data_IF_129383834809
#
_entry.id   IF_129383834809
#
_cell.length_a   1.000
_cell.length_b   1.000
_cell.length_c   1.000
_cell.angle_alpha   90.00
_cell.angle_beta   90.00
_cell.angle_gamma   90.00
#
_symmetry.space_group_name_H-M   'P 1'
#
loop_
_entity.id
_entity.type
_entity.pdbx_description
1 polymer ?
#
# COMPACT_ATOMS: atom_id res chain seq x y z
N UNK A 1 -7.64 -12.92 4.86
CA UNK A 1 -6.54 -13.14 6.06
C UNK A 1 -5.24 -12.78 4.45
N UNK A 2 -4.55 -11.70 4.76
CA UNK A 2 -3.13 -11.78 3.99
C UNK A 2 -1.87 -12.60 4.86
N UNK A 3 -1.43 -13.80 4.19
CA UNK A 3 -0.75 -14.84 4.33
C UNK A 3 0.64 -14.25 4.36
N UNK A 4 1.13 -12.92 3.61
CA UNK A 4 2.32 -12.43 3.24
C UNK A 4 2.65 -13.43 1.97
N UNK A 5 4.02 -13.06 1.79
CA UNK A 5 4.89 -14.15 0.75
C UNK A 5 6.12 -13.71 1.02
N UNK A 6 7.02 -14.94 -0.04
CA UNK A 6 8.49 -14.95 -0.15
C UNK A 6 8.81 -14.38 -1.15
N UNK A 7 8.06 -13.46 -1.85
CA UNK A 7 8.68 -12.25 -2.72
C UNK A 7 8.10 -11.00 -2.56
N UNK A 8 8.76 -10.27 -1.92
CA UNK A 8 7.93 -8.45 -1.88
C UNK A 8 8.80 -7.66 -3.02
N UNK A 9 7.68 -6.79 -3.76
CA UNK A 9 8.22 -6.18 -4.51
C UNK A 9 7.53 -4.91 -4.30
N UNK A 10 8.56 -3.56 -4.24
CA UNK A 10 7.51 -2.53 -3.47
C UNK A 10 8.82 -0.89 -4.31
N UNK A 11 7.88 0.09 -4.56
CA UNK A 11 8.15 1.09 -4.79
C UNK A 11 7.31 2.32 -4.34
N UNK A 12 8.40 3.25 -4.07
CA UNK A 12 7.58 4.20 -3.09
C UNK A 12 7.95 5.47 -3.95
N UNK A 13 7.31 6.46 -4.08
CA UNK A 13 7.66 8.03 -4.56
C UNK A 13 6.78 9.23 -3.99
N UNK A 14 7.73 9.62 -3.48
CA UNK A 14 7.22 10.87 -2.63
C UNK A 14 7.67 12.27 -3.14
N UNK A 15 6.79 13.30 -2.88
CA UNK A 15 6.91 14.37 -3.07
C UNK A 15 6.41 15.68 -2.00
N UNK A 16 7.62 15.75 -1.46
CA UNK A 16 7.49 16.50 -0.32
C UNK A 16 7.60 18.38 -0.49
N UNK A 17 6.71 19.16 0.08
CA UNK A 17 6.91 20.75 0.09
C UNK A 17 6.32 21.44 1.55
N UNK A 18 7.27 22.45 2.01
CA UNK A 18 6.96 22.99 2.98
C UNK A 18 5.44 23.61 2.97
N UNK A 19 4.64 23.78 3.47
CA UNK A 19 3.34 24.31 3.16
C UNK A 19 3.29 25.29 4.29
N UNK A 20 3.52 25.01 5.71
CA UNK A 20 3.59 26.28 6.41
C UNK A 20 5.02 26.02 6.64
N UNK A 21 5.94 26.89 6.52
CA UNK A 21 7.32 26.88 7.04
C UNK A 21 7.43 27.46 8.89
N UNK A 22 6.89 28.16 9.30
CA UNK A 22 6.77 28.86 10.80
C UNK A 22 6.29 27.77 11.46
N UNK A 23 5.55 26.94 10.94
CA UNK A 23 4.92 25.84 12.20
C UNK A 23 5.40 24.49 11.39
N UNK A 24 6.22 24.43 10.86
CA UNK A 24 7.36 23.29 10.36
C UNK A 24 6.20 22.13 9.98
N UNK A 25 4.88 22.27 8.84
CA UNK A 25 4.03 21.72 8.06
C UNK A 25 4.51 21.45 6.97
N UNK A 26 4.04 20.16 6.52
CA UNK A 26 4.96 19.77 5.27
C UNK A 26 3.82 19.14 4.29
N UNK A 27 3.51 19.22 3.45
CA UNK A 27 2.77 18.79 2.66
C UNK A 27 3.45 17.38 1.76
N UNK A 28 2.69 16.37 1.76
CA UNK A 28 3.39 15.14 0.58
C UNK A 28 1.93 15.01 -0.11
N UNK A 29 3.07 14.46 -1.28
CA UNK A 29 2.54 14.01 -2.74
C UNK A 29 2.84 12.52 -2.58
N UNK A 30 1.97 11.06 -2.94
CA UNK A 30 2.81 10.12 -2.52
C UNK A 30 2.38 9.20 -3.87
N UNK A 31 3.14 7.91 -4.53
CA UNK A 31 2.93 6.98 -5.53
C UNK A 31 3.35 6.17 -4.60
N UNK A 32 2.57 4.72 -4.42
CA UNK A 32 3.02 3.51 -3.78
C UNK A 32 2.92 2.48 -4.98
N UNK A 33 3.84 1.72 -5.58
CA UNK A 33 4.04 0.51 -6.39
C UNK A 33 4.64 -0.59 -5.61
N UNK A 34 3.29 -2.02 -5.50
CA UNK A 34 3.90 -3.01 -4.82
C UNK A 34 3.28 -4.22 -4.84
N UNK A 35 3.65 -5.39 -4.63
CA UNK A 35 3.41 -6.92 -3.94
C UNK A 35 3.70 -7.62 -3.67
N UNK A 36 3.13 -8.56 -3.07
CA UNK A 36 3.62 -9.36 -2.03
C UNK A 36 3.36 -11.07 -3.13
N UNK A 37 4.26 -11.89 -3.00
CA UNK A 37 4.01 -12.92 -3.92
C UNK A 37 4.17 -14.08 -3.37
N UNK A 38 3.96 -15.44 -4.01
CA UNK A 38 4.56 -16.73 -3.67
C UNK A 38 5.22 -17.72 -4.49
N UNK A 39 6.26 -17.88 -4.14
CA UNK A 39 7.07 -18.66 -5.50
C UNK A 39 6.87 -19.99 -5.13
N UNK A 40 6.68 -20.31 -4.44
CA UNK A 40 7.26 -21.96 -4.14
C UNK A 40 5.67 -22.72 -4.86
N UNK A 41 6.10 -23.61 -5.71
CA UNK A 41 5.23 -24.76 -6.88
C UNK A 41 4.51 -25.50 -5.43
N UNK A 42 4.50 -25.45 -4.47
CA UNK A 42 3.17 -26.14 -3.46
C UNK A 42 2.08 -25.26 -3.49
N UNK A 43 1.83 -23.76 -3.54
CA UNK A 43 0.35 -22.97 -3.83
C UNK A 43 0.42 -22.76 -4.99
N UNK A 44 1.10 -23.55 -6.01
CA UNK A 44 0.40 -24.04 -7.55
C UNK A 44 -1.01 -24.36 -7.75
N UNK A 45 -0.80 -25.61 -6.84
CA UNK A 45 -2.24 -26.38 -6.79
C UNK A 45 -3.40 -26.19 -6.25
N UNK A 46 -3.68 -25.04 -5.79
CA UNK A 46 -4.30 -24.31 -5.70
C UNK A 46 -4.55 -22.92 -5.29
N UNK A 47 -4.31 -22.51 -6.15
CA UNK A 47 -5.33 -20.77 -6.37
C UNK A 47 -6.04 -20.30 -7.59
N UNK A 48 -7.22 -20.20 -7.68
CA UNK A 48 -8.19 -20.02 -8.97
C UNK A 48 -8.26 -18.34 -8.73
N UNK A 49 -7.53 -17.90 -9.97
CA UNK A 49 -7.69 -16.33 -10.62
C UNK A 49 -8.35 -15.57 -10.09
N UNK A 50 -9.91 -16.11 -10.10
CA UNK A 50 -11.21 -15.32 -9.24
C UNK A 50 -10.89 -15.07 -7.41
N UNK A 51 -10.68 -16.26 -7.05
CA UNK A 51 -10.51 -16.23 -5.24
C UNK A 51 -9.45 -15.27 -4.75
N UNK A 52 -8.48 -15.32 -5.49
CA UNK A 52 -7.01 -14.13 -4.98
C UNK A 52 -6.29 -13.46 -6.78
N UNK A 53 -7.22 -12.43 -7.03
CA UNK A 53 -6.23 -11.95 -8.33
C UNK A 53 -5.16 -10.86 -7.85
N UNK A 54 -4.18 -11.02 -8.71
CA UNK A 54 -2.70 -10.80 -8.27
C UNK A 54 -1.80 -10.99 -8.02
N UNK A 55 -2.34 -12.19 -7.45
CA UNK A 55 -1.37 -13.28 -6.11
C UNK A 55 -1.55 -14.44 -7.11
N UNK A 56 -1.22 -14.63 -8.44
CA UNK A 56 -1.08 -16.36 -8.83
C UNK A 56 0.42 -16.43 -8.88
N UNK A 57 1.00 -17.62 -8.12
CA UNK A 57 2.35 -18.13 -8.02
C UNK A 57 2.81 -18.86 -8.99
N UNK A 58 1.56 -19.05 -10.32
CA UNK A 58 1.80 -20.11 -11.08
C UNK A 58 2.54 -19.64 -12.72
N UNK A 59 1.95 -18.33 -12.74
CA UNK A 59 2.06 -17.52 -13.71
C UNK A 59 3.75 -16.43 -13.79
N UNK A 60 4.37 -16.07 -14.85
CA UNK A 60 5.51 -15.57 -14.29
C UNK A 60 5.33 -13.90 -14.25
N UNK A 61 6.02 -13.44 -13.27
CA UNK A 61 6.30 -11.74 -12.79
C UNK A 61 5.02 -10.95 -13.97
N UNK A 62 4.34 -10.34 -14.01
CA UNK A 62 3.69 -9.35 -14.62
C UNK A 62 3.55 -7.97 -14.10
N UNK A 63 3.44 -6.95 -14.79
CA UNK A 63 3.97 -5.80 -14.17
C UNK A 63 2.50 -5.24 -13.89
N UNK A 64 0.87 -6.28 -14.63
CA UNK A 64 -0.49 -6.50 -13.97
C UNK A 64 -0.84 -6.69 -12.41
N UNK A 65 0.57 -7.35 -11.77
CA UNK A 65 -0.18 -7.90 -10.95
C UNK A 65 0.42 -7.29 -9.68
N UNK A 66 1.28 -5.76 -9.78
CA UNK A 66 0.98 -4.83 -8.55
C UNK A 66 0.05 -3.91 -8.71
N UNK A 67 0.06 -3.70 -7.54
CA UNK A 67 -0.70 -2.46 -6.30
C UNK A 67 -0.27 -1.48 -6.79
N UNK A 68 -1.08 -0.53 -6.82
CA UNK A 68 -0.49 0.99 -7.16
C UNK A 68 -1.82 2.20 -6.24
N UNK A 69 -1.39 2.91 -5.71
CA UNK A 69 -1.80 3.77 -4.68
C UNK A 69 -1.48 5.51 -5.18
N UNK A 70 -2.39 6.24 -5.27
CA UNK A 70 -1.71 7.39 -4.97
C UNK A 70 -2.50 7.91 -3.37
N UNK A 71 -1.82 9.07 -3.07
CA UNK A 71 -2.10 9.96 -2.14
C UNK A 71 -1.75 11.38 -1.44
N UNK A 72 -2.38 11.58 -0.56
CA UNK A 72 -1.60 13.33 -0.22
C UNK A 72 -1.23 13.06 1.62
N UNK A 73 -0.56 13.40 2.07
CA UNK A 73 -0.63 13.57 3.31
C UNK A 73 0.04 14.18 3.96
N UNK A 74 0.00 15.32 5.15
CA UNK A 74 0.14 16.11 6.15
C UNK A 74 1.55 15.80 7.41
N UNK A 75 2.80 16.19 7.49
CA UNK A 75 3.94 15.88 8.71
C UNK A 75 3.89 17.01 9.39
N UNK A 76 3.64 17.45 10.22
CA UNK A 76 3.56 18.26 11.67
C UNK A 76 4.53 17.82 12.68
N UNK A 77 6.03 18.59 13.09
CA UNK A 77 6.76 18.15 13.74
C UNK A 77 6.16 19.23 15.02
N UNK A 78 4.85 18.50 15.61
CA UNK A 78 3.94 19.50 17.04
C UNK A 78 5.52 19.06 18.32
N UNK A 79 4.95 20.33 19.34
CA UNK A 79 5.30 20.08 20.58
C UNK A 79 5.21 19.04 21.43
N UNK A 80 4.04 18.09 20.55
CA UNK A 80 4.05 16.88 21.55
C UNK A 80 4.89 15.37 20.83
N UNK A 81 5.24 16.04 19.34
CA UNK A 81 6.11 14.73 18.62
C UNK A 81 5.92 14.73 17.31
N UNK A 82 6.39 14.20 16.57
CA UNK A 82 6.29 13.88 15.02
C UNK A 82 4.69 13.44 14.94
N UNK A 83 4.19 13.96 14.21
CA UNK A 83 2.50 13.78 13.41
C UNK A 83 2.64 13.35 12.45
N UNK A 84 1.43 12.27 11.74
CA UNK A 84 1.98 12.00 10.29
C UNK A 84 0.08 11.55 9.80
N UNK A 85 -0.31 12.13 9.09
CA UNK A 85 -1.46 12.01 8.79
C UNK A 85 -1.45 11.70 7.12
N UNK A 86 -2.42 10.45 6.54
CA UNK A 86 -2.31 10.12 5.59
C UNK A 86 -3.72 9.68 5.01
N UNK A 87 -4.01 9.75 3.54
CA UNK A 87 -5.07 9.70 2.85
C UNK A 87 -4.41 8.70 1.74
N UNK A 88 -4.90 7.61 1.83
CA UNK A 88 -4.54 6.27 0.16
C UNK A 88 -5.71 6.43 -0.29
N UNK A 89 -5.25 6.49 -1.75
CA UNK A 89 -6.11 5.93 -2.65
C UNK A 89 -6.02 4.83 -3.80
N UNK A 90 -6.07 3.51 -2.98
CA UNK A 90 -6.19 2.09 -3.80
C UNK A 90 -6.55 2.52 -5.74
N UNK A 91 -5.58 2.58 -6.42
CA UNK A 91 -5.96 2.95 -8.00
C UNK A 91 -6.75 1.64 -8.09
N UNK A 92 -5.63 0.29 -7.71
CA UNK A 92 -6.58 -0.57 -8.43
C UNK A 92 -6.54 -1.83 -7.41
N UNK A 93 -7.98 -1.30 -7.16
CA UNK A 93 -8.92 -2.36 -5.85
C UNK A 93 -9.28 -3.82 -6.39
N UNK A 94 -9.24 -4.17 -5.27
CA UNK A 94 -10.05 -5.59 -5.63
C UNK A 94 -11.33 -5.81 -5.21
N UNK A 95 -12.30 -5.90 -6.27
CA UNK A 95 -13.57 -6.32 -5.65
C UNK A 95 -13.16 -7.56 -4.71
N UNK A 96 -14.18 -7.80 -3.83
CA UNK A 96 -13.97 -9.17 -2.94
C UNK A 96 -14.71 -10.28 -3.15
N UNK A 97 -13.77 -11.38 -2.96
CA UNK A 97 -13.94 -12.75 -3.29
C UNK A 97 -14.48 -13.56 -2.69
N UNK A 98 -14.90 -14.43 -2.79
CA UNK A 98 -15.13 -15.70 -1.65
C UNK A 98 -14.05 -15.78 -0.48
N UNK A 99 -12.85 -15.59 -0.62
CA UNK A 99 -11.43 -15.46 0.31
C UNK A 99 -11.07 -14.21 0.90
N UNK A 100 -11.70 -12.93 0.05
CA UNK A 100 -11.12 -11.37 0.40
C UNK A 100 -12.42 -10.85 0.61
N UNK A 101 -11.69 -10.00 1.61
CA UNK A 101 -12.66 -8.87 1.93
C UNK A 101 -12.16 -7.64 0.43
N UNK A 102 -13.45 -7.45 -0.56
CA UNK A 102 -13.30 -5.96 -1.01
C UNK A 102 -12.38 -4.71 0.11
N UNK A 103 -11.54 -4.06 -0.55
CA UNK A 103 -11.01 -3.36 -0.05
C UNK A 103 -11.79 -1.99 -0.59
N UNK A 104 -10.77 -0.64 0.52
CA UNK A 104 -11.44 0.50 0.93
C UNK A 104 -10.90 1.65 -0.05
N UNK A 105 -12.25 2.27 -0.73
CA UNK A 105 -11.84 3.34 -1.80
C UNK A 105 -10.73 4.47 -1.01
N UNK A 106 -10.79 4.40 0.22
CA UNK A 106 -10.06 5.41 1.11
C UNK A 106 -9.39 4.88 1.87
N UNK A 107 -8.15 4.68 2.18
CA UNK A 107 -7.49 4.67 3.63
C UNK A 107 -7.04 5.42 4.27
N UNK A 108 -7.18 6.02 5.63
CA UNK A 108 -6.92 7.05 6.12
C UNK A 108 -5.63 6.22 7.42
N UNK A 109 -4.75 7.19 7.58
CA UNK A 109 -3.29 6.42 8.55
C UNK A 109 -2.86 7.64 9.23
N UNK A 110 -2.73 7.07 10.20
CA UNK A 110 -1.90 8.20 11.10
C UNK A 110 -0.76 7.59 11.93
N UNK A 111 0.27 8.58 12.36
CA UNK A 111 1.05 8.07 13.38
C UNK A 111 1.46 9.22 14.11
N UNK A 112 1.67 8.96 15.62
CA UNK A 112 1.88 10.11 16.45
C UNK A 112 3.13 9.62 17.36
N UNK A 113 4.43 10.29 17.36
CA UNK A 113 5.58 9.84 17.51
C UNK A 113 6.45 8.99 16.90
N UNK A 114 7.38 8.53 17.70
CA UNK A 114 8.44 7.95 16.65
C UNK A 114 7.91 5.92 16.30
N UNK A 115 7.13 6.17 15.72
CA UNK A 115 6.16 4.75 15.06
C UNK A 115 6.87 4.38 14.02
N UNK A 116 7.83 3.46 13.61
CA UNK A 116 8.30 3.30 12.21
C UNK A 116 7.55 1.99 11.85
#
# INVERSE_FOLDING_TARGET
YGIGGNLLTALNAEFEFMMVPPANIKGVLFADIGNAFNTEKQFCSEPNPEQLPKSDPCVPFGFRDLRYSLGFGFRWQSPIGPLRFEWGFPLDRITGTALLRGEDPLVFEFNVGTGF
#
